data_IF_751170786342
#
_entry.id   IF_751170786342
#
_cell.length_a   1.000
_cell.length_b   1.000
_cell.length_c   1.000
_cell.angle_alpha   90.00
_cell.angle_beta   90.00
_cell.angle_gamma   90.00
#
_symmetry.space_group_name_H-M   'P 1'
#
loop_
_entity.id
_entity.type
_entity.pdbx_description
1 polymer ?
#
# COMPACT_ATOMS: atom_id res chain seq x y z
N UNK A 1 10.35 0.85 -7.21
CA UNK A 1 8.56 0.32 -8.13
C UNK A 1 8.88 0.71 -9.50
N UNK A 2 7.88 0.22 -10.94
CA UNK A 2 7.34 1.83 -11.74
C UNK A 2 6.69 2.58 -11.40
N UNK A 3 6.77 3.55 -11.35
CA UNK A 3 5.80 4.78 -10.85
C UNK A 3 4.46 4.54 -12.20
N UNK A 4 3.58 5.21 -11.94
CA UNK A 4 2.34 4.80 -13.24
C UNK A 4 2.52 5.48 -14.48
N UNK A 5 3.42 6.47 -14.66
CA UNK A 5 4.02 7.56 -16.10
C UNK A 5 5.26 6.50 -16.64
N UNK A 6 6.11 5.64 -15.72
CA UNK A 6 6.72 4.49 -16.15
C UNK A 6 6.12 3.44 -16.44
N UNK A 7 5.10 2.87 -16.40
CA UNK A 7 3.84 1.95 -16.86
C UNK A 7 3.68 2.13 -18.66
N UNK A 8 3.58 3.10 -18.81
CA UNK A 8 3.21 3.63 -20.06
C UNK A 8 4.16 3.63 -21.21
N UNK A 9 5.69 4.35 -20.56
CA UNK A 9 6.79 4.02 -20.67
C UNK A 9 6.71 2.50 -21.01
N UNK A 10 6.66 1.37 -20.36
CA UNK A 10 7.52 0.22 -20.41
C UNK A 10 7.14 -0.37 -21.48
N UNK A 11 5.33 -0.46 -21.64
CA UNK A 11 4.55 -1.06 -22.18
C UNK A 11 3.38 -0.45 -23.10
N UNK A 12 3.93 0.07 -24.53
CA UNK A 12 3.29 1.43 -24.90
C UNK A 12 1.64 0.95 -25.71
N UNK A 13 1.16 -0.41 -25.83
CA UNK A 13 0.07 -0.52 -25.31
C UNK A 13 -1.37 -0.99 -23.90
N UNK A 14 -0.62 -0.29 -23.13
CA UNK A 14 -1.09 -0.43 -21.98
C UNK A 14 -2.01 0.54 -21.80
N UNK A 15 -3.29 0.22 -21.39
CA UNK A 15 -4.41 1.24 -21.12
C UNK A 15 -4.98 0.90 -19.82
N UNK A 16 -5.71 2.12 -19.05
CA UNK A 16 -6.67 1.57 -17.99
C UNK A 16 -7.06 3.00 -17.69
N UNK A 17 -8.66 2.88 -17.49
CA UNK A 17 -9.36 3.78 -16.98
C UNK A 17 -9.06 4.68 -15.86
N UNK A 18 -8.07 5.77 -15.91
CA UNK A 18 -7.45 6.91 -15.15
C UNK A 18 -8.45 7.89 -14.84
N UNK A 19 -9.52 7.87 -15.81
CA UNK A 19 -10.77 8.99 -15.56
C UNK A 19 -11.75 8.45 -14.51
N UNK A 20 -11.64 7.48 -14.05
CA UNK A 20 -12.79 6.62 -13.09
C UNK A 20 -11.93 5.90 -12.38
N UNK A 21 -10.32 5.65 -12.33
CA UNK A 21 -9.78 5.13 -11.21
C UNK A 21 -8.58 5.80 -10.51
N UNK A 22 -7.86 6.70 -11.54
CA UNK A 22 -7.01 7.75 -11.10
C UNK A 22 -7.27 8.87 -10.70
N UNK A 23 -8.72 9.57 -10.16
CA UNK A 23 -8.71 10.90 -10.21
C UNK A 23 -9.09 11.36 -8.44
N UNK A 24 -8.89 12.61 -8.47
CA UNK A 24 -8.79 13.33 -6.91
C UNK A 24 -10.31 13.51 -6.61
N UNK A 25 -11.02 12.77 -5.37
CA UNK A 25 -12.05 12.77 -4.91
C UNK A 25 -12.09 14.27 -4.76
N UNK A 26 -13.74 14.86 -4.60
CA UNK A 26 -13.77 15.75 -3.98
C UNK A 26 -13.18 16.14 -2.46
N UNK A 27 -13.35 17.50 -1.84
CA UNK A 27 -12.96 17.55 -0.09
C UNK A 27 -14.25 16.75 0.71
N UNK A 28 -15.34 16.94 -0.19
CA UNK A 28 -16.22 16.25 0.81
C UNK A 28 -16.09 15.06 0.58
N UNK A 29 -16.01 14.13 -0.45
CA UNK A 29 -15.82 13.16 -0.76
C UNK A 29 -14.66 12.44 0.36
N UNK A 30 -13.49 13.15 -0.06
CA UNK A 30 -12.29 12.68 1.19
C UNK A 30 -13.08 12.89 2.75
N UNK A 31 -13.67 13.82 2.92
CA UNK A 31 -13.66 14.06 4.47
C UNK A 31 -14.68 13.31 5.57
N UNK A 32 -15.99 13.10 3.92
CA UNK A 32 -16.78 11.78 4.10
C UNK A 32 -16.26 10.67 4.94
N UNK A 33 -15.22 9.85 3.98
CA UNK A 33 -14.91 8.93 3.57
C UNK A 33 -13.66 9.05 5.27
N UNK A 34 -12.47 9.91 5.70
CA UNK A 34 -11.77 10.14 6.91
C UNK A 34 -13.00 9.89 7.75
N UNK A 35 -13.95 10.27 8.31
CA UNK A 35 -15.33 10.07 9.04
C UNK A 35 -15.80 9.29 8.88
N UNK A 36 -15.69 8.06 7.89
CA UNK A 36 -16.15 6.77 8.17
C UNK A 36 -15.15 6.11 8.57
N UNK A 37 -13.48 6.22 7.97
CA UNK A 37 -12.78 5.54 8.42
C UNK A 37 -12.34 5.51 9.97
N UNK A 38 -12.78 6.56 10.56
CA UNK A 38 -12.46 7.02 11.85
C UNK A 38 -13.19 6.03 12.70
N UNK A 39 -14.95 6.00 12.15
CA UNK A 39 -15.74 5.42 12.68
C UNK A 39 -15.78 4.01 12.98
N UNK A 40 -14.82 3.44 11.95
CA UNK A 40 -14.51 2.27 12.04
C UNK A 40 -12.80 1.84 12.72
N UNK A 41 -12.59 2.38 13.35
CA UNK A 41 -11.16 2.52 14.14
C UNK A 41 -10.09 2.41 13.63
N UNK A 42 -10.30 3.49 12.35
CA UNK A 42 -8.78 3.81 12.08
C UNK A 42 -8.62 5.08 12.59
N UNK A 43 -6.89 5.39 12.52
CA UNK A 43 -6.27 6.58 12.90
C UNK A 43 -6.02 6.94 11.37
N UNK A 44 -6.49 8.35 11.21
CA UNK A 44 -6.71 9.00 9.88
C UNK A 44 -5.52 10.62 9.73
N UNK A 45 -4.43 10.39 9.27
CA UNK A 45 -3.94 11.58 8.84
C UNK A 45 -4.09 12.40 7.45
N UNK A 46 -4.54 13.24 7.37
CA UNK A 46 -4.50 14.22 6.02
C UNK A 46 -3.38 15.40 5.98
N UNK A 47 -2.38 14.65 4.88
CA UNK A 47 -1.29 15.33 4.36
C UNK A 47 -1.56 15.53 2.91
N UNK A 48 -0.67 16.98 3.11
CA UNK A 48 -0.74 17.91 1.38
C UNK A 48 -0.13 17.06 0.38
N UNK A 49 1.45 16.96 0.41
CA UNK A 49 2.02 16.53 -0.23
C UNK A 49 3.24 15.15 0.25
N UNK A 50 3.93 14.24 -0.64
CA UNK A 50 5.06 13.27 -0.14
C UNK A 50 5.67 13.22 0.83
N UNK A 51 5.98 14.64 1.15
CA UNK A 51 7.48 15.36 2.10
C UNK A 51 6.59 15.13 3.73
N UNK A 52 5.65 15.62 3.82
CA UNK A 52 4.59 15.69 4.85
C UNK A 52 4.26 14.38 5.08
N UNK A 53 3.81 13.21 4.28
CA UNK A 53 3.83 11.95 4.12
C UNK A 53 4.77 11.02 4.56
N UNK A 54 6.24 11.21 4.15
CA UNK A 54 7.63 11.29 4.65
C UNK A 54 8.23 11.32 6.55
N UNK A 55 7.89 12.85 6.57
CA UNK A 55 8.04 13.21 7.52
C UNK A 55 7.09 12.57 9.00
N UNK A 56 6.01 12.41 8.42
CA UNK A 56 4.95 11.91 9.58
C UNK A 56 5.13 10.36 9.72
N UNK A 57 5.44 9.63 8.58
CA UNK A 57 5.89 8.28 8.98
C UNK A 57 6.70 7.78 9.51
N UNK A 58 8.02 8.61 9.37
CA UNK A 58 9.61 8.74 10.45
C UNK A 58 9.36 9.06 11.44
N UNK A 59 8.27 9.73 11.89
CA UNK A 59 8.61 9.80 13.22
C UNK A 59 7.46 9.29 14.00
N UNK A 60 6.95 8.68 13.29
CA UNK A 60 5.46 7.65 13.94
C UNK A 60 6.43 6.45 15.15
N UNK A 61 7.42 5.57 13.73
CA UNK A 61 7.92 4.25 13.82
C UNK A 61 9.11 4.56 14.98
N UNK A 62 8.82 4.53 16.01
CA UNK A 62 10.20 4.36 17.09
C UNK A 62 11.53 3.31 16.46
N UNK A 63 12.16 4.17 17.19
CA UNK A 63 13.64 3.62 16.22
C UNK A 63 14.21 2.32 16.33
N UNK A 64 14.32 1.48 15.97
CA UNK A 64 14.88 0.63 16.30
C UNK A 64 13.36 -0.28 16.16
N UNK A 65 12.27 0.08 15.56
CA UNK A 65 11.37 -0.89 15.33
C UNK A 65 11.54 -1.77 14.48
N UNK A 66 11.15 -3.01 14.53
CA UNK A 66 11.16 -3.78 13.22
C UNK A 66 9.60 -3.54 12.35
N UNK A 67 9.91 -3.25 10.52
CA UNK A 67 9.88 -2.72 9.67
C UNK A 67 9.78 -3.90 8.77
N UNK A 68 8.49 -3.91 8.29
CA UNK A 68 8.31 -4.88 7.21
C UNK A 68 7.85 -4.36 6.50
N UNK A 69 7.90 -3.83 4.94
CA UNK A 69 7.11 -3.04 3.87
C UNK A 69 6.74 -3.90 3.00
N UNK A 70 5.34 -3.82 2.62
CA UNK A 70 5.04 -4.44 1.31
C UNK A 70 5.62 -3.85 0.26
N UNK A 71 5.28 -4.22 -0.75
CA UNK A 71 5.60 -4.07 -2.30
C UNK A 71 4.76 -2.33 -2.64
N UNK A 72 5.02 -1.67 -2.49
CA UNK A 72 3.93 -0.49 -3.09
C UNK A 72 4.98 0.28 -3.52
N UNK A 73 4.18 1.25 -4.75
CA UNK A 73 4.50 2.29 -5.48
C UNK A 73 4.83 3.02 -4.76
N UNK A 74 3.55 4.01 -4.04
CA UNK A 74 3.27 4.85 -2.93
C UNK A 74 3.86 5.15 -2.42
N UNK A 75 4.68 4.35 -1.52
CA UNK A 75 5.92 4.24 -0.55
C UNK A 75 7.41 4.89 -1.10
N UNK A 76 7.76 4.08 -2.28
CA UNK A 76 8.44 4.29 -3.21
C UNK A 76 8.54 5.79 -3.44
N UNK A 77 7.26 6.83 -3.73
CA UNK A 77 7.04 7.55 -4.48
C UNK A 77 7.46 9.09 -3.32
N UNK A 78 6.72 8.58 -1.86
CA UNK A 78 7.10 9.40 -0.92
C UNK A 78 8.71 9.19 -0.35
N UNK A 79 9.34 8.71 -0.82
CA UNK A 79 10.98 8.13 -0.91
C UNK A 79 11.45 7.28 0.68
N UNK A 80 10.19 7.03 1.21
CA UNK A 80 10.26 5.68 2.70
C UNK A 80 11.52 4.95 2.18
N UNK A 81 11.49 4.24 0.86
CA UNK A 81 12.16 2.84 0.77
C UNK A 81 13.40 3.26 0.94
N UNK A 82 13.49 4.48 0.01
CA UNK A 82 15.07 4.87 -0.02
C UNK A 82 15.78 4.67 1.49
N UNK A 83 15.24 5.55 2.40
CA UNK A 83 16.00 5.21 3.57
C UNK A 83 15.80 4.14 4.46
N UNK A 84 14.50 2.99 4.40
CA UNK A 84 14.46 1.69 4.54
C UNK A 84 15.30 0.76 4.46
N UNK A 85 16.02 1.28 3.04
CA UNK A 85 16.92 0.29 2.46
C UNK A 85 18.31 0.80 2.46
N UNK A 86 18.61 2.26 3.23
CA UNK A 86 20.11 2.45 3.32
C UNK A 86 20.63 1.54 4.64
N UNK A 87 22.04 1.48 4.72
CA UNK A 87 22.53 0.99 5.69
C UNK A 87 22.77 2.02 6.84
N UNK A 88 22.22 3.80 7.20
CA UNK A 88 21.76 4.29 7.75
C UNK A 88 20.47 4.43 8.25
N UNK A 89 19.25 3.42 8.26
CA UNK A 89 18.26 3.36 8.59
C UNK A 89 17.94 3.46 9.85
N UNK A 90 17.27 3.72 10.52
CA UNK A 90 16.68 3.98 11.81
C UNK A 90 15.90 2.91 12.55
N UNK A 91 15.46 2.05 11.28
CA UNK A 91 15.05 0.97 11.79
C UNK A 91 15.13 -0.70 11.42
N UNK A 92 14.64 -1.46 11.91
CA UNK A 92 14.97 -2.57 11.59
C UNK A 92 14.42 -3.28 10.46
N UNK A 93 15.11 -3.57 9.28
CA UNK A 93 14.66 -3.72 7.71
C UNK A 93 14.69 -5.48 7.91
N UNK A 94 13.01 -5.96 8.50
CA UNK A 94 12.69 -7.22 7.86
C UNK A 94 13.28 -7.76 6.72
N UNK A 95 12.84 -7.15 5.31
CA UNK A 95 13.76 -7.00 4.35
C UNK A 95 14.86 -7.85 4.21
N UNK A 96 15.85 -6.95 4.49
CA UNK A 96 17.41 -7.30 4.74
C UNK A 96 17.64 -8.66 5.41
N UNK A 97 17.19 -8.63 6.57
CA UNK A 97 17.05 -10.36 7.42
C UNK A 97 17.05 -11.42 6.60
N UNK A 98 15.89 -11.36 5.90
CA UNK A 98 15.02 -12.10 5.21
C UNK A 98 16.08 -12.88 3.57
N UNK A 99 16.39 -11.59 3.05
CA UNK A 99 17.78 -11.42 1.99
C UNK A 99 18.73 -12.51 2.50
N UNK A 100 19.42 -11.87 3.96
CA UNK A 100 21.08 -12.66 4.30
C UNK A 100 20.61 -14.14 4.53
N UNK A 101 18.80 -14.48 4.79
CA UNK A 101 18.72 -15.75 5.30
C UNK A 101 18.92 -17.32 3.49
N UNK A 102 19.69 -18.43 4.10
CA UNK A 102 19.51 -19.12 2.79
C UNK A 102 17.94 -19.24 2.06
N UNK A 103 18.31 -19.44 0.58
CA UNK A 103 16.99 -19.21 0.18
C UNK A 103 16.29 -20.41 0.76
N UNK A 104 15.98 -21.31 0.71
CA UNK A 104 15.14 -22.41 1.45
C UNK A 104 14.34 -22.12 2.69
N UNK A 105 15.08 -20.86 3.36
CA UNK A 105 14.40 -20.27 5.32
C UNK A 105 13.44 -19.29 4.62
N UNK A 106 14.06 -18.29 3.53
CA UNK A 106 13.26 -16.95 3.35
C UNK A 106 11.38 -17.38 2.47
N UNK A 107 11.05 -18.63 2.79
CA UNK A 107 9.77 -18.89 2.95
C UNK A 107 8.93 -18.36 3.90
N UNK A 108 10.01 -19.07 4.93
CA UNK A 108 9.02 -19.15 6.62
C UNK A 108 9.10 -17.80 6.88
N UNK A 109 10.52 -17.76 6.79
CA UNK A 109 10.47 -15.65 7.26
C UNK A 109 9.72 -14.90 6.32
N UNK A 110 9.39 -14.99 5.30
CA UNK A 110 8.51 -14.39 5.08
C UNK A 110 7.36 -14.13 5.45
N UNK A 111 6.59 -15.86 6.03
CA UNK A 111 5.60 -15.62 6.84
C UNK A 111 5.28 -15.45 8.22
N UNK A 112 6.91 -15.38 8.56
CA UNK A 112 6.76 -14.77 10.09
C UNK A 112 7.57 -13.21 10.10
N UNK A 113 7.41 -12.62 8.89
CA UNK A 113 7.29 -10.71 8.96
C UNK A 113 6.29 -10.19 8.45
N UNK A 114 4.68 -11.16 8.65
CA UNK A 114 3.60 -10.71 8.74
C UNK A 114 3.32 -10.29 9.99
N UNK A 115 4.00 -10.48 11.16
CA UNK A 115 3.79 -10.22 12.39
C UNK A 115 4.89 -9.20 12.93
N UNK A 116 5.33 -8.96 12.18
CA UNK A 116 6.29 -7.65 12.42
C UNK A 116 5.44 -6.34 13.17
N UNK A 117 6.63 -5.72 14.16
CA UNK A 117 5.74 -4.34 14.82
C UNK A 117 5.50 -3.67 14.00
N UNK A 118 5.86 -3.18 13.29
CA UNK A 118 5.18 -2.47 11.83
C UNK A 118 5.03 -2.99 10.66
N UNK A 119 4.07 -3.44 10.22
CA UNK A 119 3.87 -3.30 8.97
C UNK A 119 3.38 -2.26 7.63
N UNK A 120 4.21 -2.07 6.73
CA UNK A 120 3.47 -1.04 5.75
C UNK A 120 3.38 -0.94 4.72
N UNK A 121 2.09 -0.65 4.25
CA UNK A 121 1.77 -1.01 2.77
C UNK A 121 0.69 0.39 2.44
N UNK A 122 0.69 0.04 0.91
CA UNK A 122 -0.47 0.80 0.26
C UNK A 122 -1.50 -0.07 0.22
N UNK A 123 -3.10 0.72 -0.48
CA UNK A 123 -3.97 -0.02 -0.43
C UNK A 123 -4.57 -0.11 -2.09
N UNK A 124 -5.39 -1.39 -2.69
CA UNK A 124 -5.60 -0.83 -4.06
C UNK A 124 -7.00 -0.04 -4.19
N UNK A 125 -7.68 0.10 -2.73
CA UNK A 125 -8.88 0.99 -2.94
C UNK A 125 -9.30 1.73 -1.81
N UNK A 126 -9.85 2.72 -1.48
CA UNK A 126 -10.76 2.86 0.37
C UNK A 126 -12.27 3.09 -0.41
N UNK A 127 -13.03 2.75 -0.06
CA UNK A 127 -13.94 2.68 -0.53
C UNK A 127 -14.82 4.10 0.42
N UNK A 128 -15.40 5.23 0.01
CA UNK A 128 -16.63 5.98 0.59
C UNK A 128 -16.88 6.01 2.24
N UNK A 129 -17.36 4.86 2.05
CA UNK A 129 -17.61 3.74 3.32
C UNK A 129 -17.21 3.46 4.43
N UNK A 130 -15.91 4.15 4.16
CA UNK A 130 -14.52 3.29 5.07
C UNK A 130 -14.11 2.34 4.88
N UNK A 131 -13.88 1.17 4.56
CA UNK A 131 -13.25 0.28 4.25
C UNK A 131 -11.76 0.22 3.33
N UNK A 132 -11.10 -0.71 3.68
CA UNK A 132 -10.08 -0.95 3.00
C UNK A 132 -9.81 -1.91 2.06
N UNK A 133 -9.17 -2.03 0.43
CA UNK A 133 -8.85 -2.79 0.04
C UNK A 133 -7.94 -3.13 -0.34
N UNK A 134 -7.18 -4.41 -0.55
CA UNK A 134 -6.04 -4.98 -1.10
C UNK A 134 -6.09 -6.50 -1.88
N UNK A 135 -5.12 -6.48 -2.71
CA UNK A 135 -5.18 -7.97 -3.24
C UNK A 135 -3.44 -8.30 -3.21
N UNK A 136 -3.02 -9.48 -3.25
CA UNK A 136 -1.89 -10.01 -3.56
C UNK A 136 -2.07 -11.70 -4.40
N UNK A 137 -0.92 -12.05 -4.88
CA UNK A 137 -0.85 -13.08 -5.36
C UNK A 137 -0.30 -14.39 -4.19
N UNK A 138 0.16 -13.67 -3.42
CA UNK A 138 0.75 -14.80 -2.49
C UNK A 138 0.12 -15.29 -0.78
N UNK A 139 -0.67 -13.94 -0.45
CA UNK A 139 -1.47 -13.96 0.51
C UNK A 139 -0.36 -13.07 1.90
N UNK A 140 0.38 -12.87 1.34
CA UNK A 140 1.43 -12.02 1.89
C UNK A 140 0.89 -10.40 2.67
N UNK A 141 0.50 -9.73 1.46
CA UNK A 141 -0.39 -8.39 2.16
C UNK A 141 -1.47 -8.58 2.87
N UNK A 142 -2.33 -9.43 2.75
CA UNK A 142 -3.76 -9.91 3.33
C UNK A 142 -3.28 -10.24 4.43
N UNK A 143 -1.87 -11.18 4.92
CA UNK A 143 -2.03 -11.74 5.86
C UNK A 143 -1.46 -10.34 6.81
N UNK A 144 -0.41 -9.51 6.06
CA UNK A 144 0.34 -8.28 7.43
C UNK A 144 -0.97 -7.65 7.54
N UNK A 145 -1.85 -6.93 6.75
CA UNK A 145 -3.21 -5.93 6.92
C UNK A 145 -4.00 -6.80 8.03
N UNK A 146 -3.93 -8.48 8.38
CA UNK A 146 -4.83 -9.05 9.51
C UNK A 146 -3.44 -9.15 10.43
N UNK A 147 -2.70 -10.00 10.49
CA UNK A 147 -1.66 -10.60 11.80
C UNK A 147 -0.58 -9.27 12.57
N UNK A 148 -0.41 -8.21 11.48
CA UNK A 148 0.43 -7.15 12.29
C UNK A 148 0.51 -6.54 13.98
N UNK A 149 1.20 -6.09 14.58
CA UNK A 149 1.02 -5.38 15.43
C UNK A 149 0.86 -3.91 15.25
N UNK A 150 1.37 -3.46 14.27
CA UNK A 150 0.85 -2.21 13.85
C UNK A 150 0.94 -2.07 12.27
N UNK A 151 -0.33 -1.59 11.66
CA UNK A 151 -0.40 -1.18 10.47
C UNK A 151 -0.59 0.02 9.90
N UNK A 152 0.34 0.59 8.66
CA UNK A 152 0.42 1.92 8.51
C UNK A 152 0.23 1.63 6.79
N UNK A 153 -0.72 2.34 6.90
CA UNK A 153 -1.48 2.40 5.13
C UNK A 153 -0.85 3.65 4.75
N UNK A 154 0.10 3.79 3.38
CA UNK A 154 0.23 5.27 2.68
C UNK A 154 -0.77 5.31 1.69
N UNK A 155 -1.83 6.28 1.35
CA UNK A 155 -2.14 6.47 0.10
C UNK A 155 -2.16 7.44 -0.55
N UNK A 156 -2.00 7.51 -1.77
CA UNK A 156 -2.50 9.09 -2.27
C UNK A 156 -4.01 8.73 -1.99
N UNK A 157 -4.80 9.84 -1.92
CA UNK A 157 -6.33 10.20 -2.25
C UNK A 157 -7.19 9.96 -3.35
N UNK A 158 -6.70 9.15 -4.21
CA UNK A 158 -6.75 8.44 -5.60
C UNK A 158 -7.47 7.28 -5.68
N UNK A 159 -6.49 6.62 -4.25
CA UNK A 159 -7.61 5.60 -4.30
C UNK A 159 -8.81 5.43 -3.65
N UNK A 160 -9.25 6.78 -3.25
CA UNK A 160 -10.78 7.12 -2.75
C UNK A 160 -12.18 6.51 -3.93
N UNK A 161 -12.86 5.81 -3.77
CA UNK A 161 -13.72 5.64 -4.32
C UNK A 161 -15.49 5.33 -3.94
N UNK A 162 -16.62 6.02 -4.91
CA UNK A 162 -17.61 5.70 -4.26
C UNK A 162 -18.31 4.70 -3.53
N UNK A 163 -17.87 3.17 -3.68
CA UNK A 163 -18.60 2.16 -3.14
C UNK A 163 -17.51 0.68 -3.15
N UNK A 164 -18.03 0.04 -2.44
CA UNK A 164 -17.58 -0.88 -2.16
C UNK A 164 -16.92 -2.13 -3.17
N UNK A 165 -18.17 -1.67 -4.53
CA UNK A 165 -18.24 -2.50 -5.32
C UNK A 165 -17.21 -1.92 -6.65
N UNK A 166 -16.85 -0.75 -6.36
CA UNK A 166 -16.28 0.07 -7.56
C UNK A 166 -14.53 0.10 -6.70
N UNK A 167 -14.82 -0.43 -5.47
CA UNK A 167 -13.09 -0.78 -4.77
C UNK A 167 -12.59 -2.26 -5.17
N UNK A 168 -13.87 -2.99 -5.51
CA UNK A 168 -13.14 -4.46 -6.26
C UNK A 168 -13.05 -4.67 -7.79
N UNK A 169 -14.01 -3.10 -8.16
CA UNK A 169 -13.80 -2.88 -9.60
C UNK A 169 -12.09 -2.23 -10.16
N UNK A 170 -12.11 -1.31 -8.91
CA UNK A 170 -10.56 -0.55 -8.99
C UNK A 170 -9.60 -1.70 -9.15
N UNK A 171 -9.11 -2.64 -8.00
CA UNK A 171 -8.48 -3.56 -7.89
C UNK A 171 -8.72 -4.32 -8.99
N UNK A 172 -9.64 -4.95 -9.81
CA UNK A 172 -9.83 -5.61 -11.00
C UNK A 172 -8.99 -4.82 -12.35
N UNK A 173 -9.77 -3.99 -12.45
CA UNK A 173 -9.93 -3.23 -13.94
C UNK A 173 -8.72 -2.00 -14.14
N UNK A 174 -8.19 -1.89 -12.80
CA UNK A 174 -6.94 -0.73 -12.73
C UNK A 174 -5.41 -1.02 -12.18
N UNK A 175 -5.81 -1.53 -10.98
CA UNK A 175 -4.55 -2.31 -10.33
C UNK A 175 -4.23 -3.60 -10.72
N UNK A 176 -4.79 -4.58 -11.37
CA UNK A 176 -4.00 -5.51 -11.71
C UNK A 176 -3.47 -5.83 -12.99
N UNK A 177 -4.34 -4.62 -14.00
CA UNK A 177 -3.48 -3.94 -15.26
C UNK A 177 -2.12 -3.61 -14.88
N UNK A 178 -1.88 -2.63 -13.91
CA UNK A 178 -1.17 -1.73 -13.82
C UNK A 178 -0.11 -2.75 -13.10
N UNK A 179 -0.04 -3.59 -12.26
CA UNK A 179 0.91 -4.35 -11.37
C UNK A 179 1.32 -5.70 -12.93
N UNK A 180 0.48 -6.10 -13.52
CA UNK A 180 0.70 -6.90 -15.03
C UNK A 180 1.89 -6.62 -15.09
N UNK A 181 2.01 -4.80 -15.35
CA UNK A 181 3.09 -4.18 -16.93
C UNK A 181 4.10 -4.69 -15.75
N UNK A 182 4.13 -4.34 -14.48
CA UNK A 182 5.12 -4.26 -13.82
C UNK A 182 5.71 -5.61 -13.44
N UNK A 183 5.05 -6.54 -13.00
CA UNK A 183 5.21 -7.58 -13.06
C UNK A 183 6.08 -8.52 -14.17
N UNK A 184 5.58 -8.55 -15.66
CA UNK A 184 6.43 -8.46 -16.55
C UNK A 184 7.95 -7.67 -16.77
N UNK A 185 7.62 -6.80 -16.21
CA UNK A 185 8.95 -5.79 -16.03
C UNK A 185 9.85 -6.39 -14.99
N UNK A 186 9.49 -6.62 -13.68
CA UNK A 186 10.39 -7.15 -13.07
C UNK A 186 10.82 -8.62 -12.76
N UNK A 187 9.71 -9.19 -12.87
CA UNK A 187 9.82 -10.72 -12.75
C UNK A 187 9.50 -11.43 -13.99
N UNK A 188 10.09 -10.91 -15.47
CA UNK A 188 9.67 -11.99 -16.21
C UNK A 188 8.58 -12.90 -17.01
N UNK A 189 7.11 -12.76 -16.01
CA UNK A 189 6.22 -13.44 -15.69
C UNK A 189 5.27 -12.98 -16.78
N UNK A 190 4.52 -13.49 -17.29
CA UNK A 190 2.94 -13.09 -18.31
C UNK A 190 2.29 -12.07 -17.84
N UNK A 191 1.98 -11.77 -16.75
CA UNK A 191 1.42 -10.85 -15.83
C UNK A 191 1.53 -11.46 -14.39
N UNK A 192 0.88 -9.76 -13.45
CA UNK A 192 0.06 -10.34 -12.36
C UNK A 192 -0.95 -11.19 -12.29
N UNK A 193 -1.20 -11.43 -11.19
CA UNK A 193 -2.75 -11.77 -10.68
C UNK A 193 -3.78 -11.87 -9.39
N UNK A 194 -4.56 -11.76 -9.41
CA UNK A 194 -5.31 -11.46 -7.93
C UNK A 194 -5.54 -13.32 -7.31
N UNK A 195 -4.51 -13.64 -6.62
CA UNK A 195 -5.00 -14.45 -5.87
C UNK A 195 -6.22 -14.87 -4.72
N UNK A 196 -5.90 -13.52 -3.57
CA UNK A 196 -6.71 -13.07 -2.68
C UNK A 196 -6.83 -11.69 -3.02
N UNK A 197 -8.43 -11.36 -2.28
CA UNK A 197 -9.01 -9.82 -1.71
C UNK A 197 -9.50 -9.84 -1.15
N UNK A 198 -9.15 -8.53 0.15
CA UNK A 198 -9.16 -8.52 1.19
C UNK A 198 -9.98 -7.03 1.50
N UNK A 199 -11.30 -7.29 1.43
CA UNK A 199 -11.96 -6.12 1.87
C UNK A 199 -12.07 -5.85 3.52
N UNK A 200 -10.95 -4.92 4.06
CA UNK A 200 -10.77 -4.59 5.32
C UNK A 200 -11.90 -3.94 5.78
N UNK A 201 -13.11 -4.28 6.52
CA UNK A 201 -14.33 -3.22 7.22
C UNK A 201 -14.24 -2.71 8.30
N UNK A 202 -13.19 -3.25 9.17
CA UNK A 202 -12.58 -2.42 10.57
C UNK A 202 -11.16 -2.44 10.87
N UNK A 203 -10.57 -1.39 11.13
CA UNK A 203 -9.53 -1.03 11.76
C UNK A 203 -9.60 -1.48 13.35
N UNK A 204 -8.10 -1.62 13.60
CA UNK A 204 -7.79 -2.40 15.20
C UNK A 204 -7.11 -0.70 15.97
N UNK A 205 -7.92 -0.49 17.09
CA UNK A 205 -7.71 0.56 17.65
C UNK A 205 -6.57 0.80 18.04
N UNK A 206 -5.62 2.23 18.05
CA UNK A 206 -4.38 2.47 18.32
C UNK A 206 -2.99 1.70 17.44
N UNK A 207 -3.79 0.78 16.51
CA UNK A 207 -2.85 -0.14 15.66
C UNK A 207 -3.10 0.26 14.22
N UNK A 208 -3.83 0.43 13.95
CA UNK A 208 -4.43 0.71 12.49
C UNK A 208 -4.36 2.22 12.12
N UNK A 209 -3.14 2.76 11.61
CA UNK A 209 -3.07 4.48 10.76
C UNK A 209 -3.32 4.32 9.31
N UNK A 210 -4.08 5.18 8.51
CA UNK A 210 -3.61 5.78 7.48
C UNK A 210 -3.44 6.82 7.22
N UNK A 211 -2.26 7.04 6.28
CA UNK A 211 -2.24 8.33 5.81
C UNK A 211 -2.63 8.41 4.51
N UNK A 212 -3.68 9.51 4.47
CA UNK A 212 -4.21 9.84 2.61
C UNK A 212 -3.22 11.40 2.54
N UNK A 213 -2.70 11.49 0.95
CA UNK A 213 -2.26 11.89 0.49
C UNK A 213 -2.55 12.61 -0.34
N UNK A 214 -2.91 14.21 -0.17
CA UNK A 214 -3.43 14.93 -1.46
C UNK A 214 -3.13 14.70 -2.75
N UNK A 215 -2.59 13.61 -3.29
CA UNK A 215 -1.66 13.91 -4.32
C UNK A 215 -2.63 12.30 -5.31
N UNK A 216 -2.33 12.21 -6.57
CA UNK A 216 -2.49 11.24 -7.35
C UNK A 216 -1.05 10.05 -7.43
N UNK A 217 -0.95 9.32 -6.23
CA UNK A 217 0.23 8.52 -6.13
C UNK A 217 0.00 6.88 -6.33
N UNK A 218 0.94 6.51 -6.44
CA UNK A 218 0.87 4.80 -7.26
C UNK A 218 -0.42 4.86 -8.40
N UNK A 219 -0.74 3.11 -8.12
CA UNK A 219 -1.60 2.84 -8.94
C UNK A 219 -2.76 1.76 -7.67
#
# INVERSE_FOLDING_TARGET
MLTFKQLKETEKDFTVDENKFRVAPSNETLMETVKNLEAKNHRVSVVENEADALNLLLNEIPKGSEVMCASSCTIDEIGFKKIYFSDDSPFVNVHKKILALPADKQADARKDALTSQYFLSSVTAISKTGNVYVADASGTRVGGFTAAKNLIIVSGYNKIVDSDELAVQRTEQFCLPCESVRARWAYKVPGSMIQNLLGMKHGAPNKHHIILIKKLLGY
#
